data_IF_503515108467
#
_entry.id   IF_503515108467
#
_cell.length_a   1.000
_cell.length_b   1.000
_cell.length_c   1.000
_cell.angle_alpha   90.00
_cell.angle_beta   90.00
_cell.angle_gamma   90.00
#
_symmetry.space_group_name_H-M   'P 1'
#
loop_
_entity.id
_entity.type
_entity.pdbx_description
1 polymer ?
#
# COMPACT_ATOMS: atom_id res chain seq x y z
N UNK A 1 7.41 6.98 3.37
CA UNK A 1 5.83 6.87 3.27
C UNK A 1 5.69 7.06 2.24
N UNK A 2 5.18 8.58 1.86
CA UNK A 2 4.54 9.79 1.16
C UNK A 2 4.62 9.96 -0.37
N UNK A 3 6.17 9.47 -0.59
CA UNK A 3 6.72 9.70 -2.28
C UNK A 3 6.25 8.96 -2.58
N UNK A 4 5.59 9.14 -3.62
CA UNK A 4 4.83 7.87 -4.74
C UNK A 4 5.36 7.89 -6.08
N UNK A 5 6.19 8.83 -6.61
CA UNK A 5 6.49 8.63 -7.72
C UNK A 5 8.28 8.49 -7.72
N UNK A 6 8.65 7.76 -8.98
CA UNK A 6 9.85 7.69 -9.20
C UNK A 6 10.68 6.57 -8.00
N UNK A 7 12.29 6.06 -8.37
CA UNK A 7 12.63 5.36 -7.83
C UNK A 7 12.73 5.72 -6.32
N UNK A 8 13.20 5.24 -4.83
CA UNK A 8 13.44 5.60 -3.85
C UNK A 8 14.00 4.74 -2.85
N UNK A 9 15.64 5.17 -2.38
CA UNK A 9 15.88 4.34 -1.63
C UNK A 9 16.09 4.31 0.09
N UNK A 10 15.92 3.97 0.91
CA UNK A 10 15.29 4.00 2.50
C UNK A 10 16.81 3.25 2.72
N UNK A 11 17.78 4.04 3.06
CA UNK A 11 18.93 3.64 4.03
C UNK A 11 18.62 3.31 5.62
N UNK A 12 18.50 2.39 6.42
CA UNK A 12 18.15 2.02 7.76
C UNK A 12 19.21 0.91 8.23
N UNK A 13 19.11 0.92 9.53
CA UNK A 13 20.30 -0.08 10.10
C UNK A 13 19.07 -1.81 10.53
N UNK A 14 19.50 -2.06 11.38
CA UNK A 14 18.98 -3.01 11.96
C UNK A 14 18.08 -2.64 12.79
N UNK A 15 16.48 -3.19 12.99
CA UNK A 15 16.25 -2.91 13.86
C UNK A 15 15.21 -1.45 13.75
N UNK A 16 15.70 -0.56 12.90
CA UNK A 16 15.51 0.31 12.37
C UNK A 16 13.62 0.58 12.03
N UNK A 17 12.79 -0.51 11.82
CA UNK A 17 11.29 -0.30 11.98
C UNK A 17 11.41 -0.19 10.14
N UNK A 18 12.54 -0.86 9.13
CA UNK A 18 12.31 -0.94 7.44
C UNK A 18 10.99 -1.85 7.13
N UNK A 19 10.73 -2.43 7.68
CA UNK A 19 9.51 -3.26 7.48
C UNK A 19 8.29 -2.83 7.91
N UNK A 20 8.47 -1.65 9.07
CA UNK A 20 7.03 -1.50 9.46
C UNK A 20 7.28 0.16 8.34
N UNK A 21 7.81 0.94 7.64
CA UNK A 21 8.19 1.69 6.49
C UNK A 21 7.40 1.43 5.30
N UNK A 22 7.73 -0.16 4.83
CA UNK A 22 7.44 -0.62 3.88
C UNK A 22 6.23 -0.63 3.35
N UNK A 23 5.03 -1.38 4.57
CA UNK A 23 4.19 -2.03 4.99
C UNK A 23 3.57 -0.55 5.04
N UNK A 24 3.31 0.49 6.00
CA UNK A 24 2.74 1.87 5.41
C UNK A 24 3.02 2.30 3.92
N UNK A 25 4.31 2.45 3.10
CA UNK A 25 4.00 3.04 1.94
C UNK A 25 3.01 1.89 1.28
N UNK A 26 3.28 0.68 1.49
CA UNK A 26 1.99 -0.45 0.28
C UNK A 26 0.31 0.39 0.56
N UNK A 27 0.41 0.06 2.05
CA UNK A 27 -0.72 0.77 2.62
C UNK A 27 -1.05 2.47 2.08
N UNK A 28 -0.30 2.97 2.19
CA UNK A 28 -0.47 4.45 1.64
C UNK A 28 -0.50 4.21 -0.14
N UNK A 29 0.15 3.84 -0.59
CA UNK A 29 0.00 4.00 -2.37
C UNK A 29 -1.37 3.05 -2.41
N UNK A 30 -1.82 2.45 -1.96
CA UNK A 30 -3.14 1.14 -2.33
C UNK A 30 -4.52 2.47 -1.60
N UNK A 31 -4.28 3.13 -0.34
CA UNK A 31 -5.65 3.64 -0.23
C UNK A 31 -6.04 5.13 -0.28
N UNK A 32 -4.44 5.40 -0.54
CA UNK A 32 -4.49 6.98 -0.66
C UNK A 32 -3.53 7.60 -1.95
N UNK A 33 -2.94 6.39 -2.41
CA UNK A 33 -1.82 7.04 -3.31
C UNK A 33 -0.72 8.28 -3.46
N UNK A 34 -1.70 9.44 -3.80
CA UNK A 34 -0.51 10.67 -3.99
C UNK A 34 -1.04 11.85 -3.63
N UNK A 35 -2.41 10.97 -2.79
CA UNK A 35 -3.45 12.73 -1.90
C UNK A 35 -2.44 13.19 -1.35
N UNK A 36 -1.43 12.56 -0.39
CA UNK A 36 -0.76 13.50 0.56
C UNK A 36 -0.35 14.88 0.23
N UNK A 37 -0.87 15.91 0.58
CA UNK A 37 -0.36 17.18 0.16
C UNK A 37 -1.03 17.60 -0.82
N UNK A 38 -1.84 16.85 -1.46
CA UNK A 38 -2.92 17.38 -2.39
C UNK A 38 -4.17 18.22 -2.17
N UNK A 39 -4.41 19.63 -2.61
CA UNK A 39 -5.65 19.61 -2.73
C UNK A 39 -6.68 19.58 -3.99
N UNK A 40 -6.45 18.39 -4.47
CA UNK A 40 -7.19 18.11 -5.23
C UNK A 40 -8.50 17.35 -4.41
N UNK A 41 -9.77 17.56 -5.35
CA UNK A 41 -10.86 16.76 -4.55
C UNK A 41 -11.77 16.69 -6.10
N UNK A 42 -12.42 15.14 -5.94
CA UNK A 42 -13.73 15.02 -6.66
C UNK A 42 -14.78 15.92 -6.90
N UNK A 43 -14.83 16.19 -5.30
CA UNK A 43 -16.02 17.25 -5.27
C UNK A 43 -15.79 18.05 -5.00
N UNK A 44 -16.83 19.41 -4.62
CA UNK A 44 -16.77 20.30 -3.47
C UNK A 44 -16.81 19.68 -1.57
N UNK A 45 -15.84 20.34 -1.19
CA UNK A 45 -15.88 19.69 0.51
C UNK A 45 -16.48 20.31 1.34
N UNK A 46 -17.45 19.84 2.03
CA UNK A 46 -18.61 20.43 2.49
C UNK A 46 -18.15 20.41 3.99
N UNK A 47 -18.93 21.16 4.80
CA UNK A 47 -18.58 21.27 6.18
C UNK A 47 -18.72 19.83 6.86
N UNK A 48 -20.09 19.15 6.43
CA UNK A 48 -19.96 17.79 7.10
C UNK A 48 -18.65 16.62 6.62
N UNK A 49 -18.11 16.67 5.30
CA UNK A 49 -16.88 16.22 4.98
C UNK A 49 -15.80 16.98 6.52
N UNK A 50 -15.55 17.62 6.65
CA UNK A 50 -15.02 18.47 7.29
C UNK A 50 -14.86 17.87 9.11
N UNK A 51 -16.32 18.19 9.45
CA UNK A 51 -16.77 17.37 10.63
C UNK A 51 -16.36 16.00 10.92
N UNK A 52 -16.76 15.12 9.93
CA UNK A 52 -16.42 13.62 9.76
C UNK A 52 -15.05 13.31 9.98
N UNK A 53 -13.62 14.28 9.48
CA UNK A 53 -12.41 13.69 9.09
C UNK A 53 -12.08 14.29 10.42
N UNK A 54 -12.53 15.47 11.05
CA UNK A 54 -12.30 15.93 12.35
C UNK A 54 -12.23 14.93 13.46
N UNK A 55 -13.56 14.39 13.74
CA UNK A 55 -13.78 13.63 14.44
C UNK A 55 -13.15 12.07 14.36
N UNK A 56 -13.12 11.61 13.21
CA UNK A 56 -12.09 10.51 12.53
C UNK A 56 -11.08 10.36 13.75
N UNK A 57 -10.23 11.69 13.23
CA UNK A 57 -8.90 12.00 13.85
C UNK A 57 -9.00 12.17 15.46
N UNK A 58 -9.46 12.64 15.84
CA UNK A 58 -10.07 12.95 17.53
C UNK A 58 -10.17 11.70 18.21
N UNK A 59 -10.72 10.41 17.65
CA UNK A 59 -11.02 9.37 18.07
C UNK A 59 -10.18 7.98 17.73
N UNK A 60 -9.62 8.75 16.69
CA UNK A 60 -8.39 7.77 16.55
C UNK A 60 -9.29 6.48 15.62
N UNK A 61 -9.69 6.77 14.73
CA UNK A 61 -10.73 5.89 13.98
C UNK A 61 -10.76 6.07 12.10
N UNK A 62 -10.98 4.82 11.64
CA UNK A 62 -10.88 5.45 10.24
C UNK A 62 -12.39 6.29 9.64
N UNK A 63 -11.74 6.84 8.95
CA UNK A 63 -12.67 7.75 8.42
C UNK A 63 -13.80 7.20 7.73
N UNK A 64 -15.23 7.72 7.44
CA UNK A 64 -15.89 6.97 7.53
C UNK A 64 -16.00 6.74 5.44
N UNK A 65 -17.11 5.38 5.21
CA UNK A 65 -16.34 5.01 4.10
C UNK A 65 -16.94 5.65 2.82
N UNK A 66 -17.95 6.25 2.99
CA UNK A 66 -18.28 7.72 1.93
C UNK A 66 -16.95 8.86 1.29
N UNK A 67 -16.34 8.93 2.59
CA UNK A 67 -15.31 9.67 2.28
C UNK A 67 -14.09 9.27 1.74
N UNK A 68 -14.03 7.99 1.39
CA UNK A 68 -13.33 7.02 0.67
C UNK A 68 -12.12 7.72 -0.73
N UNK A 69 -13.25 7.88 -1.15
CA UNK A 69 -13.19 8.79 -2.71
C UNK A 69 -12.71 10.37 -2.68
N UNK A 70 -13.12 10.60 -1.79
CA UNK A 70 -12.52 12.08 -1.06
C UNK A 70 -10.74 11.86 -1.04
N UNK A 71 -10.22 11.03 -0.60
CA UNK A 71 -9.25 10.64 0.64
C UNK A 71 -8.06 9.88 -1.09
N UNK A 72 -8.58 9.40 -1.88
CA UNK A 72 -7.77 9.07 -2.42
C UNK A 72 -7.50 9.83 -4.37
N UNK A 73 -6.14 9.83 -4.60
CA UNK A 73 -5.63 10.13 -5.99
C UNK A 73 -4.79 9.40 -6.52
N UNK A 74 -5.17 8.73 -7.52
CA UNK A 74 -3.79 8.05 -8.10
C UNK A 74 -3.66 6.87 -7.49
N UNK A 75 -4.38 6.18 -6.74
CA UNK A 75 -4.40 5.16 -6.24
C UNK A 75 -4.36 3.43 -6.78
N UNK A 76 -3.21 3.10 -6.41
CA UNK A 76 -2.65 1.73 -6.83
C UNK A 76 -4.05 0.65 -6.48
N UNK A 77 -4.17 -0.11 -7.45
CA UNK A 77 -4.88 -1.68 -7.02
C UNK A 77 -3.49 -2.53 -6.28
N UNK A 78 -4.09 -3.10 -5.62
CA UNK A 78 -3.69 -4.42 -4.69
C UNK A 78 -2.55 -5.49 -5.14
N UNK A 79 -3.07 -5.77 -6.50
CA UNK A 79 -2.53 -6.60 -7.57
C UNK A 79 -1.29 -5.67 -8.47
N UNK A 80 -1.54 -4.83 -8.66
CA UNK A 80 -0.57 -4.13 -9.10
C UNK A 80 0.95 -3.83 -8.41
N UNK A 81 0.90 -4.08 -6.91
CA UNK A 81 2.05 -4.03 -6.08
C UNK A 81 2.54 -5.48 -5.96
N UNK A 82 4.10 -5.01 -6.34
CA UNK A 82 4.97 -6.43 -5.91
C UNK A 82 5.93 -5.79 -4.68
N UNK A 83 6.02 -6.69 -3.99
CA UNK A 83 6.60 -6.88 -2.70
C UNK A 83 7.75 -7.80 -2.67
N UNK A 84 9.11 -7.69 -2.79
CA UNK A 84 10.24 -8.84 -2.87
C UNK A 84 10.90 -9.30 -1.51
N UNK A 85 11.07 -10.19 -1.06
CA UNK A 85 11.81 -9.87 0.10
C UNK A 85 12.66 -11.43 -0.43
N UNK A 86 14.15 -11.62 0.53
CA UNK A 86 14.87 -12.34 0.81
C UNK A 86 14.41 -13.80 0.93
N UNK A 87 13.71 -13.91 2.23
CA UNK A 87 13.37 -15.09 2.72
C UNK A 87 11.68 -15.53 2.43
N UNK A 88 11.75 -16.85 2.30
CA UNK A 88 9.91 -17.29 2.59
C UNK A 88 8.98 -16.78 4.19
N UNK A 89 10.10 -16.57 5.16
CA UNK A 89 9.46 -16.13 6.21
C UNK A 89 9.08 -14.72 6.36
N UNK A 90 10.26 -13.73 5.83
CA UNK A 90 9.76 -12.58 5.99
C UNK A 90 8.72 -11.95 4.69
N UNK A 91 8.74 -12.95 3.74
CA UNK A 91 7.25 -12.41 2.90
C UNK A 91 6.00 -12.75 3.09
N UNK A 92 6.19 -13.91 4.31
CA UNK A 92 5.06 -13.88 4.84
C UNK A 92 4.59 -13.00 6.14
N UNK A 93 6.12 -12.56 6.90
CA UNK A 93 5.35 -11.41 7.82
C UNK A 93 4.98 -10.38 7.25
N UNK A 94 5.62 -9.86 6.13
CA UNK A 94 5.01 -8.56 5.45
C UNK A 94 3.57 -8.93 4.91
N UNK A 95 3.47 -10.00 4.69
CA UNK A 95 1.71 -10.60 4.01
C UNK A 95 0.81 -10.40 5.18
N UNK A 96 1.72 -11.16 6.17
CA UNK A 96 0.65 -10.80 7.44
C UNK A 96 -0.19 -9.47 7.86
N UNK A 97 1.15 -8.62 7.68
CA UNK A 97 0.83 -7.12 8.44
C UNK A 97 0.22 -6.31 7.38
N UNK A 98 0.34 -6.74 6.09
CA UNK A 98 -0.16 -5.83 5.03
C UNK A 98 -1.96 -6.83 5.26
N UNK A 99 -2.26 -7.70 5.03
CA UNK A 99 -3.54 -8.35 5.89
C UNK A 99 -4.07 -7.46 7.19
N UNK A 100 -3.17 -7.28 7.89
CA UNK A 100 -3.71 -6.80 9.07
C UNK A 100 -3.81 -5.25 9.13
N UNK A 101 -3.44 -4.25 7.81
CA UNK A 101 -3.13 -2.91 7.55
C UNK A 101 -4.64 -2.45 6.71
N UNK A 102 -4.39 -3.42 5.89
CA UNK A 102 -5.77 -3.13 5.11
C UNK A 102 -6.66 -3.93 4.74
N UNK A 103 -6.69 -4.88 5.54
CA UNK A 103 -8.02 -5.93 5.57
C UNK A 103 -7.87 -7.42 4.83
N UNK A 104 -8.03 -8.26 4.78
CA UNK A 104 -7.13 -9.28 4.46
C UNK A 104 -7.60 -9.70 3.63
N UNK A 105 -8.79 -9.48 2.34
CA UNK A 105 -9.15 -9.70 0.94
C UNK A 105 -8.15 -8.74 0.37
N UNK A 106 -8.12 -7.29 0.17
CA UNK A 106 -6.98 -6.86 -0.43
C UNK A 106 -5.55 -6.97 -0.24
N UNK A 107 -5.28 -7.14 1.49
CA UNK A 107 -4.02 -7.71 1.77
C UNK A 107 -3.23 -8.94 1.11
N UNK A 108 -4.10 -9.76 0.93
CA UNK A 108 -3.97 -10.86 -0.13
C UNK A 108 -3.79 -10.44 -1.49
N UNK A 109 -3.95 -9.99 -1.76
CA UNK A 109 -3.73 -9.27 -3.86
C UNK A 109 -2.31 -8.60 -3.90
N UNK A 110 -2.03 -8.69 -2.78
CA UNK A 110 -0.20 -8.21 -2.68
C UNK A 110 0.19 -9.30 -3.23
N UNK A 111 1.08 -8.65 -4.43
CA UNK A 111 2.25 -9.74 -4.53
C UNK A 111 3.32 -9.93 -3.71
N UNK A 112 3.75 -10.46 -2.56
CA UNK A 112 4.69 -10.63 -1.49
C UNK A 112 5.22 -12.02 -1.58
N UNK A 113 6.46 -11.83 -2.22
CA UNK A 113 7.16 -13.18 -2.32
C UNK A 113 8.67 -13.46 -2.10
N UNK A 114 9.36 -14.13 -2.31
CA UNK A 114 10.70 -14.04 -2.51
C UNK A 114 10.96 -14.22 -4.03
N UNK A 115 12.83 -13.11 -3.95
CA UNK A 115 13.11 -12.94 -5.52
C UNK A 115 13.16 -14.35 -6.35
N UNK A 116 13.16 -15.24 -5.82
CA UNK A 116 13.42 -16.62 -6.91
C UNK A 116 11.74 -17.00 -6.80
N UNK A 117 10.79 -16.78 -5.85
CA UNK A 117 9.54 -17.13 -6.25
C UNK A 117 8.59 -16.18 -7.66
N UNK A 118 9.27 -14.65 -7.32
CA UNK A 118 8.57 -13.89 -8.32
C UNK A 118 9.05 -14.23 -9.67
N UNK A 119 10.71 -14.58 -10.17
CA UNK A 119 10.79 -15.03 -10.94
C UNK A 119 10.58 -16.11 -11.76
N UNK A 120 10.60 -17.49 -11.16
CA UNK A 120 9.79 -18.60 -11.54
C UNK A 120 8.28 -18.22 -11.61
N UNK A 121 7.08 -17.66 -11.33
CA UNK A 121 6.46 -17.24 -11.64
C UNK A 121 6.27 -16.75 -13.04
N UNK A 122 6.95 -15.34 -12.98
CA UNK A 122 7.28 -14.71 -14.30
C UNK A 122 7.80 -15.38 -15.45
N UNK A 123 8.69 -16.29 -15.56
CA UNK A 123 9.56 -16.77 -16.87
C UNK A 123 8.24 -18.31 -17.01
N UNK A 124 7.21 -18.82 -15.55
CA UNK A 124 6.24 -19.90 -15.82
C UNK A 124 5.07 -19.05 -16.92
N UNK A 125 4.68 -17.75 -16.88
CA UNK A 125 3.59 -17.58 -17.05
C UNK A 125 3.88 -16.93 -18.59
N UNK A 126 5.54 -16.70 -19.26
CA UNK A 126 5.92 -16.56 -20.16
C UNK A 126 6.70 -17.53 -21.12
N UNK A 127 6.94 -18.85 -20.58
CA UNK A 127 7.46 -19.47 -21.23
C UNK A 127 7.78 -20.02 -22.61
N UNK A 128 6.32 -19.85 -22.91
CA UNK A 128 5.79 -19.78 -24.23
C UNK A 128 6.66 -18.74 -25.24
N UNK A 129 6.94 -18.13 -24.74
CA UNK A 129 7.20 -16.34 -25.21
C UNK A 129 8.94 -16.78 -25.35
N UNK A 130 9.13 -17.11 -24.71
CA UNK A 130 10.97 -17.58 -24.46
C UNK A 130 11.82 -18.92 -25.27
N UNK A 131 10.77 -19.87 -25.78
CA UNK A 131 10.73 -21.15 -26.62
C UNK A 131 11.14 -22.59 -25.65
#
# INVERSE_FOLDING_TARGET
VFTTDGPLLILAGAGSGKTTVLVNRIANLIRFGSAHGSSWTPREVTEEDVKALKTAIMTGTDAPAWLDGMLRQNAVRSWNVMAITFTNKAAGELKERLRNMLGGEEGDEVFASTFHSACVRILRRWAESIG
#
